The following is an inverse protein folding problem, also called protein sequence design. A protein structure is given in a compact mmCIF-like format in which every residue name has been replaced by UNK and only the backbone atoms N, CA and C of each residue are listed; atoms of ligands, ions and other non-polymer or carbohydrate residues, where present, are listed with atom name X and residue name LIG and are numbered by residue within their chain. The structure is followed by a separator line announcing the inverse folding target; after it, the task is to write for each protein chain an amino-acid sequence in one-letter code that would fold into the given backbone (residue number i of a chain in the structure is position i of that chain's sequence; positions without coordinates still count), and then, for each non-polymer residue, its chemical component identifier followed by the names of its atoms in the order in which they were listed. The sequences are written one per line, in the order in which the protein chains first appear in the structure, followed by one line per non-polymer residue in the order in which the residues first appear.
data_IF_706156425426
#
_entry.id   IF_706156425426
#
_cell.length_a   1.000
_cell.length_b   1.000
_cell.length_c   1.000
_cell.angle_alpha   90.00
_cell.angle_beta   90.00
_cell.angle_gamma   90.00
#
_symmetry.space_group_name_H-M   'P 1'
#
loop_
_entity.id
_entity.type
_entity.pdbx_description
1 polymer ?
#
# COMPACT_ATOMS: atom_id res chain seq x y z
N UNK A 1 13.75 2.79 15.18
CA UNK A 1 13.89 1.99 13.86
C UNK A 1 12.49 2.04 13.27
N UNK A 2 12.48 1.69 11.92
CA UNK A 2 11.42 1.32 11.30
C UNK A 2 10.98 -0.53 11.75
N UNK A 3 9.71 -0.79 12.22
CA UNK A 3 9.22 -2.30 12.70
C UNK A 3 9.12 -2.50 11.01
N UNK A 4 10.12 -4.19 11.08
CA UNK A 4 9.50 -4.46 9.85
C UNK A 4 7.90 -5.56 9.91
N UNK A 5 7.42 -5.19 8.60
CA UNK A 5 5.95 -5.86 8.90
C UNK A 5 5.67 -6.72 8.09
N UNK A 6 5.23 -8.29 8.90
CA UNK A 6 5.03 -9.07 7.79
C UNK A 6 4.01 -9.29 7.26
N UNK A 7 4.02 -9.52 5.84
CA UNK A 7 2.89 -9.47 4.57
C UNK A 7 1.48 -10.13 5.11
N UNK A 8 0.64 -9.98 5.36
CA UNK A 8 -0.88 -10.13 5.65
C UNK A 8 -1.08 -11.20 4.56
N UNK A 9 -1.20 -11.08 3.40
CA UNK A 9 -1.62 -11.07 2.20
C UNK A 9 -0.71 -11.66 1.21
N UNK A 10 -1.45 -13.01 0.48
CA UNK A 10 -0.23 -12.80 -0.67
C UNK A 10 0.31 -12.31 -1.65
N UNK A 11 -0.50 -11.21 -1.93
CA UNK A 11 0.44 -10.29 -3.08
C UNK A 11 1.60 -9.87 -2.89
N UNK A 12 1.92 -9.81 -0.79
CA UNK A 12 3.83 -9.26 -1.15
C UNK A 12 4.66 -10.45 -0.35
N UNK A 13 4.15 -12.12 -0.42
CA UNK A 13 4.83 -13.05 0.01
C UNK A 13 4.88 -13.90 -0.60
N UNK A 14 5.48 -13.63 -1.75
CA UNK A 14 5.95 -13.83 -3.16
C UNK A 14 7.74 -14.63 -2.35
N UNK A 15 7.82 -15.57 -2.58
CA UNK A 15 9.01 -16.14 -1.98
C UNK A 15 9.51 -16.28 -0.68
N UNK A 16 8.54 -15.50 0.33
CA UNK A 16 8.56 -15.69 1.81
C UNK A 16 8.47 -16.90 2.10
N UNK A 17 7.65 -18.34 1.76
CA UNK A 17 7.05 -19.17 2.19
C UNK A 17 8.19 -20.20 1.47
N UNK A 18 9.11 -20.14 0.89
CA UNK A 18 10.20 -21.14 0.60
C UNK A 18 10.95 -21.78 1.00
N UNK A 19 11.34 -22.19 1.13
CA UNK A 19 12.33 -23.50 1.97
C UNK A 19 13.64 -22.21 2.61
N UNK A 20 14.06 -21.58 1.94
CA UNK A 20 14.98 -20.44 1.87
C UNK A 20 14.43 -19.37 1.26
N UNK A 21 13.72 -18.46 2.53
CA UNK A 21 13.19 -17.16 2.06
C UNK A 21 13.84 -16.30 1.06
N UNK A 22 13.40 -15.75 -0.05
CA UNK A 22 14.09 -14.87 -1.04
C UNK A 22 12.85 -13.75 -1.18
N UNK A 23 13.95 -12.68 -1.14
CA UNK A 23 13.48 -11.00 -1.01
C UNK A 23 12.04 -11.02 -2.09
N UNK A 24 10.89 -10.48 -1.70
CA UNK A 24 10.46 -9.76 -3.11
C UNK A 24 10.64 -8.56 -3.26
N UNK A 25 11.42 -7.90 -4.16
CA UNK A 25 11.90 -6.34 -5.06
C UNK A 25 10.06 -6.09 -5.97
N UNK A 26 10.19 -5.17 -5.44
CA UNK A 26 9.05 -4.20 -6.10
C UNK A 26 9.59 -3.01 -7.33
N UNK A 27 9.41 -2.63 -8.10
CA UNK A 27 9.84 -1.38 -9.10
C UNK A 27 9.46 -0.28 -8.29
N UNK A 28 9.92 0.45 -8.49
CA UNK A 28 9.56 1.82 -7.46
C UNK A 28 8.40 2.48 -8.02
N UNK A 29 8.22 2.28 -8.86
CA UNK A 29 7.34 2.76 -10.35
C UNK A 29 5.80 1.79 -9.45
N UNK A 30 5.68 1.27 -8.74
CA UNK A 30 4.30 0.65 -8.86
C UNK A 30 4.11 1.12 -7.29
N UNK A 31 4.74 1.85 -6.41
CA UNK A 31 4.92 2.70 -5.33
C UNK A 31 5.12 3.94 -5.11
N UNK A 32 4.07 4.80 -5.49
CA UNK A 32 4.30 5.99 -5.93
C UNK A 32 4.67 6.68 -4.36
N UNK A 33 5.38 7.94 -4.47
CA UNK A 33 5.48 8.45 -3.10
C UNK A 33 4.53 8.70 -1.76
N UNK A 34 3.25 8.92 -2.66
CA UNK A 34 2.17 8.95 -1.83
C UNK A 34 1.66 7.55 -0.73
N UNK A 35 2.40 6.60 -1.25
CA UNK A 35 1.99 4.82 -0.95
C UNK A 35 0.78 4.88 -2.09
N UNK A 36 0.54 3.14 -1.75
CA UNK A 36 -0.31 2.46 -2.25
C UNK A 36 -1.19 1.59 -1.36
N UNK A 37 -2.39 1.52 -1.25
CA UNK A 37 -3.86 0.80 -0.69
C UNK A 37 -3.63 0.00 -1.57
N UNK A 38 -3.71 -1.47 -1.50
CA UNK A 38 -4.65 -2.74 -2.55
C UNK A 38 -5.44 -3.38 -1.20
N UNK A 39 -6.93 -3.37 -2.07
CA UNK A 39 -8.09 -3.68 -1.31
C UNK A 39 -7.95 -5.19 -1.98
N UNK A 40 -8.23 -6.25 -1.14
CA UNK A 40 -8.79 -7.61 -1.89
C UNK A 40 -10.05 -8.46 -1.04
N UNK A 41 -11.26 -8.46 -2.27
CA UNK A 41 -12.65 -8.74 -1.72
C UNK A 41 -13.27 -9.98 -2.36
N UNK A 42 -13.86 -10.95 -1.86
CA UNK A 42 -14.58 -11.83 -2.50
C UNK A 42 -16.17 -11.74 -2.59
N UNK A 43 -16.83 -11.25 -3.54
CA UNK A 43 -17.62 -10.77 -3.93
C UNK A 43 -18.88 -12.22 -4.46
N UNK A 44 -19.56 -12.59 -4.05
CA UNK A 44 -20.86 -13.50 -4.01
C UNK A 44 -22.37 -12.70 -4.31
N UNK A 45 -22.74 -13.90 -5.83
CA UNK A 45 -23.53 -13.16 -6.86
C UNK A 45 -24.17 -14.68 -7.25
N UNK A 46 -25.51 -14.22 -7.30
CA UNK A 46 -26.34 -15.65 -7.73
C UNK A 46 -26.99 -14.91 -9.15
N UNK A 47 -26.84 -16.25 -10.06
CA UNK A 47 -27.19 -16.26 -11.13
C UNK A 47 -28.92 -16.24 -11.36
N UNK A 48 -29.40 -15.77 -12.47
CA UNK A 48 -30.77 -15.98 -12.81
C UNK A 48 -31.20 -17.35 -12.84
N UNK A 49 -30.30 -18.47 -13.04
CA UNK A 49 -31.06 -19.72 -13.05
C UNK A 49 -30.63 -20.41 -11.63
N UNK A 50 -30.47 -19.75 -10.84
CA UNK A 50 -29.98 -19.90 -9.34
C UNK A 50 -28.30 -20.34 -8.88
N UNK A 51 -27.35 -20.63 -10.04
CA UNK A 51 -26.01 -20.61 -10.08
C UNK A 51 -25.71 -19.62 -8.76
N UNK A 52 -24.48 -20.04 -7.93
CA UNK A 52 -23.66 -19.44 -7.37
C UNK A 52 -22.58 -18.93 -7.94
N UNK A 53 -22.00 -17.93 -7.76
CA UNK A 53 -20.62 -17.44 -8.71
C UNK A 53 -20.23 -16.38 -7.62
N UNK A 54 -18.67 -17.02 -7.42
CA UNK A 54 -17.79 -16.26 -6.04
C UNK A 54 -16.79 -15.64 -7.49
N UNK A 55 -17.12 -13.83 -7.48
CA UNK A 55 -15.63 -13.04 -8.01
C UNK A 55 -14.75 -12.55 -6.66
N UNK A 56 -13.24 -12.79 -7.15
CA UNK A 56 -12.42 -12.07 -6.67
C UNK A 56 -12.25 -10.61 -7.29
N UNK A 57 -12.16 -9.72 -6.41
CA UNK A 57 -12.39 -8.54 -6.51
C UNK A 57 -10.62 -7.86 -5.42
N UNK A 58 -10.04 -7.36 -6.98
CA UNK A 58 -8.29 -6.30 -6.59
C UNK A 58 -8.09 -5.14 -6.78
N UNK A 59 -8.11 -4.68 -6.03
CA UNK A 59 -8.38 -2.74 -6.11
C UNK A 59 -6.93 -2.18 -5.19
N UNK A 60 -6.22 -1.68 -6.58
CA UNK A 60 -5.60 -0.56 -6.45
C UNK A 60 -5.58 0.93 -6.02
N UNK A 61 -5.62 1.44 -5.27
CA UNK A 61 -5.88 2.80 -5.13
C UNK A 61 -4.55 3.79 -4.11
N UNK A 62 -3.68 4.97 -5.49
CA UNK A 62 -2.69 5.23 -4.71
C UNK A 62 -3.34 5.94 -3.00
N UNK A 63 -2.23 6.20 -2.12
CA UNK A 63 -2.54 7.01 -0.89
C UNK A 63 -3.22 8.19 -1.36
N UNK A 64 -3.32 8.60 0.17
CA UNK A 64 -3.73 10.18 -0.01
C UNK A 64 -3.59 11.20 -0.26
N UNK A 65 -1.65 10.84 -1.09
CA UNK A 65 -1.18 12.21 -1.59
C UNK A 65 0.04 12.45 -0.11
N UNK A 66 0.84 13.42 -1.30
CA UNK A 66 1.68 14.03 0.37
C UNK A 66 0.84 15.17 1.21
N UNK A 67 1.10 14.75 2.24
CA UNK A 67 0.32 15.89 3.08
C UNK A 67 1.36 17.13 3.48
N UNK A 68 1.24 18.09 3.32
CA UNK A 68 2.21 19.45 3.24
C UNK A 68 3.09 18.98 4.97
N UNK A 69 4.31 18.38 4.23
CA UNK A 69 5.24 17.96 5.86
C UNK A 69 5.64 19.22 6.53
N UNK A 70 4.98 20.54 6.01
CA UNK A 70 5.61 21.48 7.02
C UNK A 70 6.83 22.08 6.98
N UNK A 71 7.79 21.25 6.37
CA UNK A 71 9.21 21.61 6.48
C UNK A 71 9.25 22.86 5.35
N UNK A 72 10.00 23.92 6.51
CA UNK A 72 10.06 25.16 5.70
C UNK A 72 11.85 25.49 5.83
N UNK A 73 11.97 25.75 4.21
CA UNK A 73 13.71 25.85 4.40
C UNK A 73 13.39 27.26 4.28
N UNK A 74 14.75 28.35 4.38
CA UNK A 74 15.19 29.43 3.49
C UNK A 74 14.10 30.26 4.75
N UNK A 75 13.20 30.21 6.00
CA UNK A 75 12.83 30.89 6.44
C UNK A 75 13.56 32.26 7.07
N UNK A 76 13.18 33.58 6.59
CA UNK A 76 13.68 34.40 7.14
C UNK A 76 12.81 35.04 8.44
N UNK A 77 13.55 34.59 9.75
CA UNK A 77 12.72 34.09 11.43
C UNK A 77 13.09 36.10 11.64
N UNK A 78 12.05 36.55 12.26
CA UNK A 78 12.22 37.68 12.85
C UNK A 78 12.73 37.97 14.21
N UNK A 79 14.07 38.46 14.41
CA UNK A 79 14.83 38.58 15.15
C UNK A 79 14.20 39.33 16.51
N UNK A 80 13.90 38.68 17.83
CA UNK A 80 13.78 39.39 18.81
C UNK A 80 15.01 40.31 19.46
N UNK A 81 14.18 41.97 19.28
CA UNK A 81 14.92 42.89 20.03
C UNK A 81 14.81 42.46 21.43
N UNK A 82 16.03 43.00 21.97
CA UNK A 82 16.36 42.72 23.87
C UNK A 82 15.78 44.02 23.85
#
# INVERSE_FOLDING_TARGET
PPQRIEPRTNLLRQGLDDEVPTGYDLYEEEVPRAGVKVTQSFQRTRWYDGKIFLWFGARKQTGRGERSSRLSFDQILPIRKK
#
